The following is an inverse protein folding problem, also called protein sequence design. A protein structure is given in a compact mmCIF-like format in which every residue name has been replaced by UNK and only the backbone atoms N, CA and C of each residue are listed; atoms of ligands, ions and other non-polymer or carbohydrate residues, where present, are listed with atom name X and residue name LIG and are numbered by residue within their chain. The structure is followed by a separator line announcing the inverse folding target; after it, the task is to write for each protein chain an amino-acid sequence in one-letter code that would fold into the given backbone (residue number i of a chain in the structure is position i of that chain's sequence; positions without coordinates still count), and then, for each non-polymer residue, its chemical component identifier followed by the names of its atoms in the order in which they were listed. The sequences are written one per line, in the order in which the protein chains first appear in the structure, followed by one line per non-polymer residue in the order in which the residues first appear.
data_IF_733256681482
#
_entry.id   IF_733256681482
#
_cell.length_a   1.000
_cell.length_b   1.000
_cell.length_c   1.000
_cell.angle_alpha   90.00
_cell.angle_beta   90.00
_cell.angle_gamma   90.00
#
_symmetry.space_group_name_H-M   'P 1'
#
loop_
_entity.id
_entity.type
_entity.pdbx_description
1 polymer ?
#
# COMPACT_ATOMS: atom_id res chain seq x y z
N UNK A 1 -10.60 -12.80 12.80
CA UNK A 1 -9.48 -13.37 11.89
C UNK A 1 -8.52 -12.22 10.77
N UNK A 2 -8.95 -11.92 9.76
CA UNK A 2 -8.67 -11.33 8.94
C UNK A 2 -7.77 -9.69 9.55
N UNK A 3 -8.50 -9.11 10.19
CA UNK A 3 -7.85 -7.98 11.16
C UNK A 3 -6.76 -7.91 11.41
N UNK A 4 -6.57 -8.73 12.25
CA UNK A 4 -5.08 -9.47 12.37
C UNK A 4 -3.91 -9.87 11.56
N UNK A 5 -4.58 -10.35 10.91
CA UNK A 5 -3.56 -10.64 9.79
C UNK A 5 -3.22 -9.75 9.17
N UNK A 6 -4.04 -8.58 8.92
CA UNK A 6 -3.21 -7.24 8.15
C UNK A 6 -2.60 -6.79 8.75
N UNK A 7 -2.93 -6.73 10.10
CA UNK A 7 -2.70 -5.90 11.18
C UNK A 7 -0.79 -6.02 11.06
N UNK A 8 -0.80 -8.00 10.95
CA UNK A 8 0.64 -8.26 11.31
C UNK A 8 1.09 -8.24 10.34
N UNK A 9 0.58 -7.98 8.62
CA UNK A 9 1.45 -7.53 7.44
C UNK A 9 1.88 -6.08 7.36
N UNK A 10 1.04 -5.31 7.90
CA UNK A 10 1.21 -4.27 8.12
C UNK A 10 2.91 -3.72 8.58
N UNK A 11 2.68 -4.42 10.13
CA UNK A 11 3.78 -4.44 11.30
C UNK A 11 5.15 -4.70 9.87
N UNK A 12 4.85 -5.83 9.12
CA UNK A 12 6.09 -6.86 8.91
C UNK A 12 6.44 -5.35 7.90
N UNK A 13 5.62 -4.62 7.01
CA UNK A 13 6.23 -3.90 6.46
C UNK A 13 6.78 -2.25 6.78
N UNK A 14 6.28 -2.03 8.57
CA UNK A 14 6.84 -0.99 8.65
C UNK A 14 8.08 -1.03 9.83
N UNK A 15 8.88 -0.05 9.55
CA UNK A 15 10.13 -0.42 10.20
C UNK A 15 11.47 0.38 9.44
N UNK A 16 12.15 1.19 10.47
CA UNK A 16 13.31 1.60 10.00
C UNK A 16 14.42 0.84 10.84
N UNK A 17 15.66 0.13 10.11
CA UNK A 17 15.63 0.36 8.48
C UNK A 17 14.73 -0.66 7.85
N UNK A 18 14.27 0.20 6.68
CA UNK A 18 13.42 -0.44 5.95
C UNK A 18 13.46 -2.13 5.62
N UNK A 19 12.59 -3.19 5.92
CA UNK A 19 12.55 -4.63 5.94
C UNK A 19 13.08 -4.88 4.21
N UNK A 20 13.67 -6.22 4.20
CA UNK A 20 14.17 -6.21 2.19
C UNK A 20 12.87 -6.47 1.81
N UNK A 21 12.97 -5.68 0.28
CA UNK A 21 11.72 -5.58 -0.45
C UNK A 21 11.42 -7.24 -0.98
N UNK A 22 12.38 -8.05 -1.34
CA UNK A 22 11.73 -9.45 -1.92
C UNK A 22 11.24 -10.25 -0.91
N UNK A 23 11.50 -9.88 0.26
CA UNK A 23 10.50 -10.81 1.79
C UNK A 23 9.29 -10.21 1.40
N UNK A 24 8.78 -8.71 1.10
CA UNK A 24 7.52 -7.78 1.79
C UNK A 24 6.81 -8.01 0.27
N UNK A 25 7.65 -8.30 -1.02
CA UNK A 25 7.04 -8.30 -2.52
C UNK A 25 5.84 -9.52 -2.24
N UNK A 26 5.97 -10.78 -1.98
CA UNK A 26 4.63 -11.60 -1.64
C UNK A 26 3.49 -11.10 -1.44
N UNK A 27 3.64 -10.42 -0.05
CA UNK A 27 2.73 -9.75 0.26
C UNK A 27 2.13 -8.42 -0.49
N UNK A 28 2.73 -8.19 -1.27
CA UNK A 28 1.69 -7.66 -2.27
C UNK A 28 0.43 -7.93 -3.19
N UNK A 29 0.30 -9.01 -3.10
CA UNK A 29 -0.20 -9.90 -3.77
C UNK A 29 -1.60 -10.05 -2.53
N UNK A 30 -1.68 -10.44 -1.69
CA UNK A 30 -2.39 -10.82 -0.73
C UNK A 30 -3.06 -9.13 -0.58
N UNK A 31 -2.07 -7.85 -0.47
CA UNK A 31 -2.85 -6.83 -0.25
C UNK A 31 -3.54 -6.55 -1.24
N UNK A 32 -3.12 -6.55 -2.37
CA UNK A 32 -4.27 -6.24 -3.48
C UNK A 32 -5.61 -7.18 -3.39
N UNK A 33 -5.59 -7.91 -3.34
CA UNK A 33 -7.20 -8.70 -2.71
C UNK A 33 -7.73 -7.94 -1.58
N UNK A 34 -6.74 -7.61 -0.57
CA UNK A 34 -7.75 -6.95 0.65
C UNK A 34 -7.76 -5.73 0.75
N UNK A 35 -7.20 -4.83 -0.33
CA UNK A 35 -7.69 -3.44 -0.30
C UNK A 35 -8.95 -3.23 -1.10
N UNK A 36 -9.89 -4.78 -2.14
CA UNK A 36 -10.98 -4.93 -2.37
C UNK A 36 -11.93 -5.27 -1.30
N UNK A 37 -11.55 -5.29 0.07
CA UNK A 37 -12.17 -5.71 1.08
C UNK A 37 -13.37 -4.61 1.30
N UNK A 38 -14.14 -4.91 1.85
CA UNK A 38 -15.31 -3.84 2.45
C UNK A 38 -15.23 -3.56 3.96
N UNK A 39 -13.97 -3.84 4.84
CA UNK A 39 -14.00 -3.75 6.33
C UNK A 39 -12.91 -2.73 6.36
N UNK A 40 -13.39 -1.43 7.04
CA UNK A 40 -12.70 -0.55 7.29
C UNK A 40 -11.52 -0.88 7.76
N UNK A 41 -11.43 -1.64 8.51
CA UNK A 41 -10.07 -1.59 9.55
C UNK A 41 -8.96 -2.35 8.66
N UNK A 42 -9.12 -3.55 7.73
CA UNK A 42 -8.76 -3.78 7.33
C UNK A 42 -8.58 -3.25 5.97
N UNK A 43 -8.85 -2.69 5.79
CA UNK A 43 -8.28 -1.64 4.41
C UNK A 43 -7.39 -0.41 5.19
N UNK A 44 -7.32 -0.01 6.42
CA UNK A 44 -6.62 1.24 6.97
C UNK A 44 -5.27 0.39 7.13
N UNK A 45 -5.29 -0.90 7.82
CA UNK A 45 -4.18 -1.69 7.80
C UNK A 45 -3.50 -1.77 6.17
N UNK A 46 -4.17 -2.30 5.78
CA UNK A 46 -3.18 -2.64 4.16
C UNK A 46 -3.11 -1.37 3.30
N UNK A 47 -3.68 -0.15 3.47
CA UNK A 47 -2.91 1.02 3.16
C UNK A 47 -1.81 1.38 3.64
N UNK A 48 -1.85 1.43 5.51
CA UNK A 48 -0.52 1.80 5.62
C UNK A 48 0.38 0.43 5.34
N UNK A 49 0.34 -0.64 5.06
CA UNK A 49 1.12 -1.62 4.28
C UNK A 49 1.95 -1.10 3.42
N UNK A 50 0.85 -0.86 2.40
CA UNK A 50 1.38 -0.20 1.33
C UNK A 50 2.19 1.16 0.66
N UNK A 51 1.83 1.67 1.92
CA UNK A 51 2.09 2.78 1.96
C UNK A 51 4.24 2.58 2.72
N UNK A 52 4.40 2.01 3.13
CA UNK A 52 6.09 1.92 3.87
C UNK A 52 6.43 1.63 2.33
N UNK A 53 6.23 0.26 1.48
CA UNK A 53 7.57 0.08 0.62
C UNK A 53 7.20 1.25 -0.40
N UNK A 54 6.54 2.15 -0.36
CA UNK A 54 6.04 3.04 -1.73
C UNK A 54 7.14 4.21 -1.43
N UNK A 55 7.96 4.56 0.10
CA UNK A 55 8.69 5.22 0.45
C UNK A 55 10.11 5.10 0.20
N UNK A 56 10.76 4.56 -1.24
CA UNK A 56 12.14 3.50 -1.38
C UNK A 56 11.83 3.98 -2.89
N UNK A 57 12.76 2.97 -3.58
CA UNK A 57 13.47 3.14 -4.93
C UNK A 57 12.90 3.27 -6.03
N UNK A 58 12.68 3.70 -7.03
CA UNK A 58 11.81 3.25 -8.40
C UNK A 58 11.36 1.84 -8.58
N UNK A 59 12.17 0.56 -8.25
CA UNK A 59 12.20 -0.52 -8.19
C UNK A 59 10.71 -1.11 -7.58
N UNK A 60 10.53 -0.25 -6.36
CA UNK A 60 9.50 -0.92 -5.66
C UNK A 60 8.21 0.05 -5.72
N UNK A 61 8.48 1.07 -6.36
CA UNK A 61 7.28 2.01 -7.02
C UNK A 61 6.68 0.88 -8.04
N UNK A 62 7.65 0.50 -8.84
CA UNK A 62 6.89 -0.39 -10.34
C UNK A 62 6.54 -1.42 -9.90
N UNK A 63 7.03 -2.37 -8.50
CA UNK A 63 6.51 -3.82 -8.41
C UNK A 63 5.10 -3.43 -7.92
N UNK A 64 4.74 -2.39 -7.18
CA UNK A 64 3.25 -1.73 -6.35
C UNK A 64 2.34 -1.55 -7.56
N UNK A 65 2.95 -0.95 -8.64
CA UNK A 65 2.13 -0.20 -9.76
C UNK A 65 1.42 -1.56 -10.66
N UNK A 66 2.62 -2.72 -10.96
CA UNK A 66 2.04 -3.91 -11.56
C UNK A 66 1.78 -4.83 -10.27
N UNK A 67 1.08 -5.00 -9.19
CA UNK A 67 0.56 -5.08 -8.69
C UNK A 67 -1.35 -4.65 -8.47
N UNK A 68 -1.48 -3.86 -9.29
CA UNK A 68 -2.75 -3.38 -9.61
C UNK A 68 -3.53 -1.86 -8.41
N UNK A 69 -2.52 -2.11 -7.70
CA UNK A 69 -3.42 -1.23 -6.42
C UNK A 69 -3.54 -0.30 -6.97
N UNK A 70 -3.20 0.88 -7.76
CA UNK A 70 -3.24 2.07 -7.92
C UNK A 70 -4.94 2.71 -8.37
N UNK A 71 -5.48 2.18 -9.21
CA UNK A 71 -7.15 2.18 -9.01
C UNK A 71 -7.57 1.79 -8.35
N UNK A 72 -7.57 1.32 -7.26
CA UNK A 72 -8.42 0.77 -6.31
C UNK A 72 -7.98 2.06 -5.06
N UNK A 73 -6.51 2.37 -5.21
CA UNK A 73 -6.16 3.56 -4.26
C UNK A 73 -6.65 4.95 -4.47
N UNK A 74 -6.69 5.40 -5.66
CA UNK A 74 -7.80 6.18 -6.31
C UNK A 74 -8.79 6.57 -5.96
N UNK A 75 -9.66 5.07 -6.17
CA UNK A 75 -11.13 5.08 -5.49
C UNK A 75 -11.40 5.23 -3.99
N UNK A 76 -10.33 4.69 -3.27
CA UNK A 76 -10.17 4.80 -1.52
C UNK A 76 -10.03 6.45 -1.82
N UNK A 77 -9.21 6.88 -2.15
CA UNK A 77 -9.27 8.63 -1.71
C UNK A 77 -10.10 9.44 -2.05
N UNK A 78 -11.13 9.36 -2.50
CA UNK A 78 -12.21 9.18 -2.55
C UNK A 78 -14.32 9.30 -1.58
N UNK A 79 -13.48 8.04 -0.65
CA UNK A 79 -13.96 7.53 -0.04
C UNK A 79 -13.97 8.57 1.32
N UNK A 80 -15.19 9.02 2.24
CA UNK A 80 -15.54 9.95 3.46
C UNK A 80 -14.92 10.03 4.50
N UNK A 81 -14.39 8.94 4.91
CA UNK A 81 -13.61 9.37 6.73
C UNK A 81 -12.41 9.97 6.00
N UNK A 82 -11.99 10.80 7.34
CA UNK A 82 -10.63 11.52 6.44
C UNK A 82 -9.56 11.03 7.04
N UNK A 83 -9.71 9.99 8.10
CA UNK A 83 -8.46 9.47 8.98
C UNK A 83 -7.63 8.16 7.61
N UNK A 84 -8.76 7.85 7.06
CA UNK A 84 -7.97 7.19 5.82
C UNK A 84 -7.39 7.41 4.29
N UNK A 85 -7.58 9.34 4.75
CA UNK A 85 -6.97 9.96 3.03
C UNK A 85 -5.08 9.95 3.05
N UNK A 86 -4.83 9.78 4.78
CA UNK A 86 -3.11 10.06 4.60
C UNK A 86 -2.29 9.14 4.10
N UNK A 87 -2.68 7.92 4.21
CA UNK A 87 -1.69 6.76 3.83
C UNK A 87 -1.65 6.65 2.56
N UNK A 88 -3.07 6.35 2.12
CA UNK A 88 -3.77 6.73 0.25
C UNK A 88 -2.71 7.21 -0.57
N UNK A 89 -3.08 8.90 0.01
CA UNK A 89 -2.20 10.18 -0.47
C UNK A 89 -0.86 9.90 -0.53
N UNK A 90 -0.49 9.46 0.68
CA UNK A 90 1.20 9.22 0.72
C UNK A 90 1.58 8.35 -0.34
N UNK A 91 0.88 6.97 -0.36
CA UNK A 91 0.70 6.20 -1.64
C UNK A 91 1.26 6.64 -2.91
N UNK A 92 -0.07 7.18 -3.27
CA UNK A 92 -0.17 7.96 -4.71
C UNK A 92 0.94 8.80 -4.80
N UNK A 93 0.99 10.09 -4.00
CA UNK A 93 2.06 11.03 -4.10
C UNK A 93 3.46 10.52 -4.59
N UNK A 94 4.04 9.12 -3.24
CA UNK A 94 4.84 8.51 -3.91
C UNK A 94 5.43 7.69 -5.18
N UNK A 95 4.02 7.63 -5.72
CA UNK A 95 3.94 6.39 -6.96
C UNK A 95 4.32 7.66 -8.04
N UNK A 96 3.61 9.03 -8.42
CA UNK A 96 3.99 9.86 -9.11
C UNK A 96 4.85 10.74 -8.84
N UNK A 97 5.81 10.24 -7.74
CA UNK A 97 7.46 10.81 -7.56
C UNK A 97 8.37 9.94 -8.12
N UNK A 98 7.68 8.73 -8.98
CA UNK A 98 8.45 7.26 -9.13
C UNK A 98 8.53 8.02 -10.55
N UNK A 99 9.85 8.06 -11.43
CA UNK A 99 10.46 9.11 -13.12
C UNK A 99 9.16 8.96 -13.90
N UNK A 100 9.39 9.50 -15.01
CA UNK A 100 8.35 9.99 -15.83
C UNK A 100 8.39 8.80 -17.28
N UNK A 101 8.57 7.67 -16.83
CA UNK A 101 8.45 6.21 -17.42
C UNK A 101 7.03 6.13 -17.29
N UNK A 102 6.07 6.28 -16.20
CA UNK A 102 5.22 5.86 -15.71
C UNK A 102 3.94 6.83 -15.86
N UNK A 103 3.98 7.34 -16.60
CA UNK A 103 3.03 8.49 -17.38
C UNK A 103 2.65 7.72 -18.60
#
# INVERSE_FOLDING_TARGET
MLRNATWMLSNFCRGKPQPQFEQVKPALLALDHLIHTNDEEVLTDARWALSYPSDGTNDKIQAISRAGVCSRLVELLLHPPPFVFIPARRTVCNIVNGDDIQT
#
